data_IF_955313052368
#
_entry.id   IF_955313052368
#
_cell.length_a   1.000
_cell.length_b   1.000
_cell.length_c   1.000
_cell.angle_alpha   90.00
_cell.angle_beta   90.00
_cell.angle_gamma   90.00
#
_symmetry.space_group_name_H-M   'P 1'
#
loop_
_entity.id
_entity.type
_entity.pdbx_description
1 polymer ?
#
# COMPACT_ATOMS: atom_id res chain seq x y z
N UNK A 1 -14.04 78.85 -12.77
CA UNK A 1 -12.94 78.53 -11.40
C UNK A 1 -13.24 77.18 -11.05
N UNK A 2 -12.42 76.47 -10.87
CA UNK A 2 -12.32 75.07 -10.48
C UNK A 2 -12.15 75.04 -8.53
N UNK A 3 -12.99 74.15 -8.05
CA UNK A 3 -12.23 73.38 -7.44
C UNK A 3 -12.03 72.01 -7.94
N UNK A 4 -10.90 71.11 -7.80
CA UNK A 4 -10.71 70.12 -8.33
C UNK A 4 -10.40 68.95 -7.02
N UNK A 5 -11.19 68.25 -6.43
CA UNK A 5 -11.01 67.75 -4.80
C UNK A 5 -9.82 66.20 -5.21
N UNK A 6 -8.76 66.46 -4.67
CA UNK A 6 -8.02 65.37 -5.14
C UNK A 6 -8.38 64.03 -3.86
N UNK A 7 -9.06 63.06 -4.41
CA UNK A 7 -8.16 61.83 -3.22
C UNK A 7 -6.91 61.43 -3.45
N UNK A 8 -6.85 61.27 -2.44
CA UNK A 8 -5.70 60.38 -1.79
C UNK A 8 -6.01 58.91 -1.23
N UNK A 9 -5.09 58.51 -2.37
CA UNK A 9 -5.60 56.64 -2.28
C UNK A 9 -4.31 56.26 -1.96
N UNK A 10 -4.24 55.53 0.05
CA UNK A 10 -3.23 55.05 -0.06
C UNK A 10 -3.38 53.95 0.00
N UNK A 11 -2.61 53.29 -0.80
CA UNK A 11 -2.14 52.01 -1.06
C UNK A 11 -1.18 51.34 0.50
N UNK A 12 -2.11 50.55 1.00
CA UNK A 12 -1.40 49.83 1.76
C UNK A 12 -1.05 48.31 1.38
N UNK A 13 -0.17 48.23 0.92
CA UNK A 13 0.87 46.88 0.51
C UNK A 13 0.79 45.87 1.91
N UNK A 14 -0.49 45.18 1.82
CA UNK A 14 -0.49 43.62 2.90
C UNK A 14 0.22 42.70 1.97
N UNK A 15 1.47 42.72 2.63
CA UNK A 15 2.64 41.80 2.38
C UNK A 15 2.11 40.40 3.08
N UNK A 16 1.34 39.61 2.15
CA UNK A 16 1.51 38.55 2.56
C UNK A 16 2.39 37.35 2.91
N UNK A 17 3.20 37.21 3.60
CA UNK A 17 4.03 36.32 4.02
C UNK A 17 3.43 34.90 4.14
N UNK A 18 3.73 34.23 3.15
CA UNK A 18 3.51 32.88 2.95
C UNK A 18 4.87 32.38 3.92
N UNK A 19 4.16 31.37 4.46
CA UNK A 19 5.26 30.76 5.58
C UNK A 19 5.64 29.68 4.47
N UNK A 20 6.96 29.06 5.02
CA UNK A 20 7.65 28.42 3.68
C UNK A 20 7.53 26.66 4.46
N UNK A 21 6.01 26.23 3.45
CA UNK A 21 5.84 24.61 3.93
C UNK A 21 7.15 24.12 3.71
N UNK A 22 7.34 23.35 5.16
CA UNK A 22 8.95 22.16 5.15
C UNK A 22 8.11 21.04 4.57
N UNK A 23 8.88 20.96 3.20
CA UNK A 23 8.72 19.66 2.65
C UNK A 23 9.03 18.28 3.46
N UNK A 24 8.46 17.63 3.58
CA UNK A 24 8.79 16.18 4.95
C UNK A 24 9.48 15.21 3.60
N UNK A 25 10.74 15.03 4.69
CA UNK A 25 11.37 13.96 4.14
C UNK A 25 10.61 12.76 3.58
N UNK A 26 11.04 12.38 2.39
CA UNK A 26 10.66 11.27 1.76
C UNK A 26 10.89 9.78 2.75
N UNK A 27 9.99 9.31 2.90
CA UNK A 27 9.88 7.87 3.50
C UNK A 27 10.67 6.54 2.58
N UNK A 28 11.76 6.55 3.03
CA UNK A 28 12.50 5.14 2.27
C UNK A 28 12.74 3.93 3.22
N UNK A 29 13.36 3.24 2.98
CA UNK A 29 13.33 1.68 3.78
C UNK A 29 15.08 2.00 4.48
N UNK A 30 15.75 3.40 4.40
CA UNK A 30 16.83 3.25 5.03
C UNK A 30 16.43 4.67 6.53
N UNK A 31 15.56 5.04 6.07
CA UNK A 31 15.28 6.34 7.16
C UNK A 31 13.67 5.57 7.64
N UNK A 32 13.03 4.73 7.09
CA UNK A 32 11.67 4.77 8.29
C UNK A 32 12.28 2.76 7.99
N UNK A 33 11.54 2.48 9.84
CA UNK A 33 11.97 0.58 9.87
C UNK A 33 10.59 0.42 9.66
N UNK A 34 10.33 -0.88 9.77
CA UNK A 34 9.33 -1.46 8.99
C UNK A 34 8.15 -1.08 10.49
N UNK A 35 6.69 -1.11 10.09
CA UNK A 35 6.06 -0.91 10.82
C UNK A 35 5.40 -2.01 12.13
N UNK A 36 5.78 -1.59 13.17
CA UNK A 36 5.38 -3.21 14.61
C UNK A 36 3.73 -3.20 14.19
N UNK A 37 3.05 -2.17 14.23
CA UNK A 37 1.41 -2.64 14.00
C UNK A 37 0.98 -2.06 12.54
N UNK A 38 -0.55 -2.37 12.61
CA UNK A 38 -1.09 -1.88 11.62
C UNK A 38 -2.35 -1.68 12.33
N UNK A 39 -3.13 -0.79 12.23
CA UNK A 39 -4.69 -0.08 12.90
C UNK A 39 -5.59 -0.46 11.78
N UNK A 40 -5.92 -1.51 12.32
CA UNK A 40 -7.23 -1.29 10.76
C UNK A 40 -8.52 -1.24 11.23
N UNK A 41 -8.86 -0.09 10.27
CA UNK A 41 -10.47 -0.04 10.90
C UNK A 41 -11.93 -1.41 10.37
N UNK A 42 -12.38 -1.57 11.37
CA UNK A 42 -13.29 -2.83 10.98
C UNK A 42 -14.31 -2.46 10.85
N UNK A 43 -15.12 -2.24 9.87
CA UNK A 43 -16.35 -2.42 9.26
C UNK A 43 -17.30 -3.19 9.32
N UNK A 44 -18.52 -2.83 9.49
CA UNK A 44 -19.84 -3.87 9.51
C UNK A 44 -20.22 -4.71 8.38
N UNK A 45 -19.70 -5.95 8.73
CA UNK A 45 -20.46 -6.85 7.44
C UNK A 45 -19.36 -6.62 6.30
N UNK A 46 -18.11 -6.28 6.72
CA UNK A 46 -16.72 -6.20 5.61
C UNK A 46 -17.22 -5.36 4.45
N UNK A 47 -18.18 -4.19 4.28
CA UNK A 47 -18.60 -3.71 3.54
C UNK A 47 -18.27 -1.84 3.75
N UNK A 48 -17.33 -1.72 2.36
CA UNK A 48 -16.48 -0.14 2.36
C UNK A 48 -17.50 0.79 2.42
N UNK A 49 -19.01 0.72 2.61
CA UNK A 49 -20.06 1.44 2.51
C UNK A 49 -20.68 1.65 4.47
N UNK A 50 -20.09 0.27 5.16
CA UNK A 50 -20.43 0.19 6.23
C UNK A 50 -20.00 0.91 7.31
N UNK A 51 -20.72 1.53 8.43
CA UNK A 51 -20.13 2.13 9.40
C UNK A 51 -18.77 1.50 9.94
N UNK A 52 -17.97 2.31 10.57
CA UNK A 52 -16.68 1.90 11.50
C UNK A 52 -17.37 1.68 12.64
N UNK A 53 -16.96 0.03 13.00
CA UNK A 53 -17.52 0.43 14.51
C UNK A 53 -16.11 0.02 15.54
N UNK A 54 -14.82 0.16 15.21
CA UNK A 54 -13.70 0.18 15.89
C UNK A 54 -12.42 0.38 15.49
N UNK A 55 -11.15 0.58 15.61
CA UNK A 55 -10.10 0.26 15.23
C UNK A 55 -9.48 -0.93 15.64
N UNK A 56 -8.72 -1.96 15.00
CA UNK A 56 -8.11 -2.82 15.59
C UNK A 56 -6.89 -2.56 15.13
N UNK A 57 -5.62 -2.77 16.40
CA UNK A 57 -4.16 -2.27 16.19
C UNK A 57 -3.97 -3.87 16.25
N UNK A 58 -3.06 -4.64 15.01
CA UNK A 58 -3.07 -5.93 15.21
C UNK A 58 -1.12 -6.11 14.35
N UNK A 59 -0.54 -7.16 14.84
CA UNK A 59 1.06 -6.82 14.50
C UNK A 59 1.29 -7.04 13.00
N UNK A 60 2.14 -6.32 12.60
CA UNK A 60 2.53 -6.15 11.32
C UNK A 60 2.64 -7.29 10.42
N UNK A 61 3.28 -8.13 10.99
CA UNK A 61 3.71 -10.05 10.29
C UNK A 61 2.01 -10.42 10.34
N UNK A 62 1.58 -9.95 11.49
CA UNK A 62 0.20 -10.75 11.71
C UNK A 62 -0.60 -10.37 10.60
N UNK A 63 -1.05 -9.07 10.61
CA UNK A 63 -1.99 -8.42 9.50
C UNK A 63 -1.65 -8.80 8.25
N UNK A 64 0.04 -9.56 7.70
CA UNK A 64 -0.33 -9.70 6.56
C UNK A 64 -0.41 -11.19 6.34
N UNK A 65 -0.21 -12.05 7.49
CA UNK A 65 -0.72 -13.23 7.30
C UNK A 65 -1.79 -13.35 7.26
N UNK A 66 -2.48 -12.74 7.96
CA UNK A 66 -4.13 -12.46 7.93
C UNK A 66 -4.82 -12.03 6.65
N UNK A 67 -3.97 -11.41 5.72
CA UNK A 67 -4.47 -10.55 4.54
C UNK A 67 -4.54 -11.69 3.56
N UNK A 68 -3.15 -12.44 3.29
CA UNK A 68 -3.04 -12.84 2.02
C UNK A 68 -3.66 -13.99 1.44
N UNK A 69 -4.36 -15.05 2.68
CA UNK A 69 -5.10 -15.88 2.24
C UNK A 69 -6.66 -15.61 1.73
N UNK A 70 -6.91 -14.26 1.69
CA UNK A 70 -8.17 -13.48 1.19
C UNK A 70 -7.93 -13.08 0.25
N UNK A 71 -6.71 -12.83 -0.13
CA UNK A 71 -5.99 -11.90 -2.22
C UNK A 71 -5.28 -12.82 -2.63
N UNK A 72 -4.84 -14.25 -2.28
CA UNK A 72 -4.27 -15.49 -2.86
C UNK A 72 -4.96 -16.48 -2.55
N UNK A 73 -5.08 -17.23 -3.43
CA UNK A 73 -5.83 -18.33 -2.64
C UNK A 73 -4.38 -19.18 -2.27
N UNK A 74 -5.00 -19.68 -0.90
CA UNK A 74 -4.03 -20.38 -0.12
C UNK A 74 -2.87 -21.94 -1.11
N UNK A 75 -3.72 -22.52 -2.17
CA UNK A 75 -3.46 -23.80 -2.79
C UNK A 75 -2.40 -23.09 -3.99
N UNK A 76 -2.37 -21.78 -4.39
CA UNK A 76 -1.30 -21.17 -5.12
C UNK A 76 -0.43 -21.68 -5.43
N UNK A 77 0.56 -21.89 -6.36
CA UNK A 77 1.88 -21.70 -6.49
C UNK A 77 2.85 -21.05 -5.34
N UNK A 78 3.43 -21.50 -4.76
CA UNK A 78 4.57 -21.13 -3.66
C UNK A 78 4.98 -19.58 -4.32
N UNK A 79 6.04 -19.33 -5.58
CA UNK A 79 6.02 -18.22 -6.23
C UNK A 79 5.23 -17.13 -6.01
N UNK A 80 3.70 -17.54 -6.37
CA UNK A 80 2.98 -16.67 -6.65
C UNK A 80 2.22 -16.18 -5.22
N UNK A 81 2.54 -16.80 -3.95
CA UNK A 81 2.17 -16.80 -2.65
C UNK A 81 3.22 -15.36 -2.35
N UNK A 82 4.59 -15.86 -2.64
CA UNK A 82 5.82 -15.25 -2.25
C UNK A 82 5.45 -13.42 -2.89
N UNK A 83 5.57 -13.68 -4.21
CA UNK A 83 4.98 -12.37 -4.82
C UNK A 83 3.92 -11.64 -4.10
N UNK A 84 2.69 -12.35 -4.17
CA UNK A 84 1.35 -11.35 -3.39
C UNK A 84 1.63 -10.80 -1.67
N UNK A 85 2.51 -11.96 -1.29
CA UNK A 85 2.98 -11.75 0.39
C UNK A 85 3.58 -10.30 0.24
N UNK A 86 4.55 -10.14 -0.70
CA UNK A 86 5.29 -8.88 -0.70
C UNK A 86 4.67 -7.53 -1.34
N UNK A 87 3.83 -7.89 -2.08
CA UNK A 87 2.72 -6.73 -2.02
C UNK A 87 1.77 -6.35 -1.29
N UNK A 88 1.26 -7.56 -0.43
CA UNK A 88 0.81 -6.94 0.49
C UNK A 88 1.11 -6.39 1.79
N UNK A 89 2.24 -7.21 2.07
CA UNK A 89 3.07 -6.18 3.07
C UNK A 89 3.65 -4.95 2.14
N UNK A 90 3.99 -4.84 1.58
CA UNK A 90 4.80 -3.44 0.56
C UNK A 90 3.10 -1.62 1.22
N UNK A 91 2.06 -2.95 0.48
CA UNK A 91 0.70 -1.62 0.37
C UNK A 91 0.73 -1.50 1.74
N UNK A 92 0.68 -2.24 2.87
CA UNK A 92 0.41 -2.03 4.22
C UNK A 92 1.21 -1.53 4.88
N UNK A 93 2.45 -1.39 4.39
CA UNK A 93 3.40 -0.74 5.25
C UNK A 93 3.11 0.85 4.87
N UNK A 94 3.06 0.87 2.98
CA UNK A 94 3.11 2.23 2.50
C UNK A 94 1.74 2.83 3.53
N UNK A 95 0.67 2.18 3.73
CA UNK A 95 -0.57 2.73 4.21
C UNK A 95 -0.32 3.35 5.65
N UNK A 96 0.51 2.74 6.65
CA UNK A 96 0.59 3.34 8.54
C UNK A 96 2.01 4.44 7.63
N UNK A 97 2.48 4.51 6.68
CA UNK A 97 2.99 6.45 6.73
C UNK A 97 2.00 7.19 6.31
N UNK A 98 0.70 7.07 6.07
CA UNK A 98 -0.48 7.67 5.55
C UNK A 98 -1.72 7.60 5.96
N UNK A 99 -1.79 7.41 6.76
CA UNK A 99 -2.99 7.37 8.00
C UNK A 99 -4.47 8.40 7.74
N UNK A 100 -5.23 7.64 7.46
CA UNK A 100 -6.88 8.52 6.98
C UNK A 100 -7.46 8.54 8.26
N UNK A 101 -8.04 9.70 8.42
CA UNK A 101 -9.15 9.64 9.50
C UNK A 101 -10.83 10.20 9.13
N UNK A 102 -11.48 9.06 9.21
CA UNK A 102 -12.93 8.83 8.84
C UNK A 102 -13.93 8.94 9.97
N UNK A 103 -15.05 9.25 10.01
CA UNK A 103 -16.12 9.41 11.25
C UNK A 103 -15.27 9.51 12.44
N UNK A 104 -14.30 10.55 12.74
CA UNK A 104 -13.48 10.25 14.05
C UNK A 104 -12.50 9.36 14.38
N UNK A 105 -12.40 8.10 13.35
CA UNK A 105 -11.29 6.80 13.48
C UNK A 105 -10.38 7.79 12.76
N UNK A 106 -8.74 7.51 13.11
CA UNK A 106 -7.62 7.05 12.44
C UNK A 106 -7.24 6.11 12.38
N UNK A 107 -6.57 5.54 11.15
CA UNK A 107 -6.20 4.34 10.92
C UNK A 107 -5.63 4.32 9.28
N UNK A 108 -4.82 3.32 9.59
CA UNK A 108 -3.73 2.59 8.17
C UNK A 108 -4.38 2.12 7.12
N UNK A 109 -5.66 1.13 7.30
CA UNK A 109 -6.51 0.02 6.43
C UNK A 109 -7.72 0.05 6.97
N UNK A 110 -8.81 -0.61 6.33
CA UNK A 110 -9.79 -0.98 6.07
C UNK A 110 -10.09 -2.67 6.25
N UNK A 111 -10.43 -3.39 6.88
CA UNK A 111 -11.24 -4.98 6.75
C UNK A 111 -11.63 -4.94 5.23
N UNK A 112 -11.95 -4.33 4.67
CA UNK A 112 -12.81 -4.60 3.21
C UNK A 112 -11.53 -4.37 1.80
N UNK A 113 -12.18 -4.54 0.67
CA UNK A 113 -11.04 -4.21 -0.30
C UNK A 113 -11.05 -2.96 -0.75
N UNK A 114 -11.26 -2.08 -0.10
CA UNK A 114 -11.28 -0.37 -0.44
C UNK A 114 -9.33 -0.73 0.07
N UNK A 115 -9.00 -1.69 0.54
CA UNK A 115 -7.94 -1.47 1.20
C UNK A 115 -6.64 -2.82 0.80
N UNK A 116 -6.97 -3.97 1.22
CA UNK A 116 -6.80 -5.32 1.60
C UNK A 116 -7.75 -5.90 2.12
N UNK A 117 -8.20 -7.20 1.56
CA UNK A 117 -9.47 -8.33 2.24
C UNK A 117 -8.85 -8.25 3.63
N UNK A 118 -8.93 -7.78 4.93
CA UNK A 118 -8.46 -8.57 6.27
C UNK A 118 -9.33 -9.34 6.91
N UNK A 119 -8.99 -10.16 7.24
CA UNK A 119 -9.52 -10.95 8.23
C UNK A 119 -9.07 -12.01 9.51
N UNK A 120 -9.30 -11.42 10.52
CA UNK A 120 -8.52 -11.84 11.48
C UNK A 120 -8.63 -13.02 11.88
N UNK A 121 -7.61 -13.50 12.39
CA UNK A 121 -7.35 -15.29 12.48
C UNK A 121 -7.22 -16.65 11.41
N UNK A 122 -7.53 -15.53 10.15
CA UNK A 122 -7.66 -16.25 9.09
C UNK A 122 -6.41 -16.97 8.38
N UNK A 123 -4.81 -16.50 8.64
CA UNK A 123 -3.78 -17.09 8.32
C UNK A 123 -3.74 -18.54 8.01
N UNK A 124 -3.06 -19.14 7.13
CA UNK A 124 -2.64 -20.67 6.57
C UNK A 124 -1.43 -21.05 6.40
N UNK A 125 -1.17 -22.20 7.11
CA UNK A 125 0.43 -22.56 7.06
C UNK A 125 1.03 -22.38 5.80
N UNK A 126 0.49 -22.44 4.39
CA UNK A 126 0.98 -22.24 3.26
C UNK A 126 1.47 -20.51 2.91
N UNK A 127 0.21 -19.22 3.23
CA UNK A 127 0.15 -18.29 3.13
C UNK A 127 1.24 -17.81 4.33
N UNK A 128 1.44 -18.14 5.63
CA UNK A 128 1.94 -17.93 6.62
C UNK A 128 3.78 -17.95 6.45
N UNK A 129 4.14 -19.31 5.54
CA UNK A 129 5.33 -19.47 5.04
C UNK A 129 5.74 -18.54 3.73
N UNK A 130 5.10 -18.58 2.80
CA UNK A 130 4.95 -17.25 2.23
C UNK A 130 5.19 -15.95 2.25
N UNK A 131 4.75 -15.47 3.23
CA UNK A 131 4.66 -14.36 4.33
C UNK A 131 6.19 -14.26 5.02
N UNK A 132 6.54 -15.25 5.54
CA UNK A 132 7.71 -15.45 6.63
C UNK A 132 8.83 -15.31 5.59
N UNK A 133 9.02 -15.72 4.32
CA UNK A 133 9.61 -15.88 3.97
C UNK A 133 10.58 -14.96 2.64
N UNK A 134 9.56 -13.77 3.08
CA UNK A 134 9.76 -12.56 1.97
C UNK A 134 9.69 -11.25 3.18
N UNK A 135 9.85 -11.75 4.68
CA UNK A 135 9.31 -10.60 5.76
C UNK A 135 10.40 -9.58 5.64
N UNK A 136 11.64 -9.94 5.59
CA UNK A 136 13.27 -9.12 5.71
C UNK A 136 13.37 -8.80 4.25
N UNK A 137 12.37 -8.89 2.88
CA UNK A 137 12.82 -8.13 2.50
C UNK A 137 11.69 -7.08 1.95
N UNK A 138 12.04 -5.87 0.98
CA UNK A 138 10.95 -4.96 0.29
C UNK A 138 11.24 -5.01 -0.79
N UNK A 139 10.73 -3.97 -2.00
CA UNK A 139 10.49 -4.43 -3.04
C UNK A 139 10.32 -2.82 -3.92
N UNK A 140 11.28 -2.36 -3.79
CA UNK A 140 11.20 -0.43 -4.45
C UNK A 140 11.85 0.33 -5.05
N UNK A 141 11.85 1.21 -5.76
CA UNK A 141 12.85 1.86 -6.50
C UNK A 141 14.09 2.15 -6.33
N UNK A 142 15.37 2.61 -7.20
CA UNK A 142 16.54 3.03 -6.87
C UNK A 142 16.40 3.98 -5.87
N UNK A 143 15.52 4.88 -5.37
CA UNK A 143 15.87 5.92 -4.55
C UNK A 143 15.20 5.21 -2.80
N UNK A 144 14.98 4.29 -2.92
CA UNK A 144 14.57 3.12 -1.82
C UNK A 144 13.07 3.66 -1.21
N UNK A 145 12.45 4.73 -1.96
CA UNK A 145 10.92 4.98 -1.43
C UNK A 145 10.01 4.05 -1.33
N UNK A 146 9.77 4.27 -0.14
CA UNK A 146 8.22 3.19 0.24
C UNK A 146 7.53 3.08 -0.42
N UNK A 147 6.62 2.66 -1.42
CA UNK A 147 5.66 3.13 -2.46
C UNK A 147 4.74 1.43 -2.29
N UNK A 148 3.85 2.22 -2.14
CA UNK A 148 2.47 0.57 -2.46
C UNK A 148 2.94 0.16 -3.68
N UNK A 149 2.53 -1.47 -3.98
CA UNK A 149 2.67 -2.30 -4.50
C UNK A 149 1.20 -3.09 -4.85
N UNK A 150 0.58 -2.01 -6.04
CA UNK A 150 -1.20 -2.35 -5.97
C UNK A 150 -1.14 -3.92 -6.85
N UNK A 151 -2.27 -4.19 -6.66
CA UNK A 151 -3.00 -5.58 -7.31
C UNK A 151 -4.46 -5.72 -7.82
N UNK A 152 -4.70 -6.33 -7.97
CA UNK A 152 -6.19 -6.81 -8.94
C UNK A 152 -6.28 -8.09 -8.98
N UNK A 153 -7.41 -8.65 -9.12
CA UNK A 153 -7.74 -9.94 -9.59
C UNK A 153 -7.35 -10.22 -10.91
N UNK A 154 -7.66 -9.48 -11.69
CA UNK A 154 -7.20 -10.02 -13.21
C UNK A 154 -8.26 -11.22 -13.65
N UNK A 155 -7.56 -12.07 -14.49
CA UNK A 155 -7.97 -13.20 -15.35
C UNK A 155 -7.32 -14.08 -15.72
N UNK A 156 -8.18 -15.54 -15.80
CA UNK A 156 -7.10 -16.61 -15.80
C UNK A 156 -6.18 -16.92 -17.26
N UNK A 157 -5.29 -17.75 -17.07
CA UNK A 157 -4.64 -18.45 -17.80
C UNK A 157 -3.96 -17.60 -18.90
N UNK A 158 -2.91 -16.45 -18.12
CA UNK A 158 -2.29 -15.38 -19.08
C UNK A 158 -1.67 -13.99 -18.01
N UNK A 159 -0.92 -13.52 -18.47
CA UNK A 159 0.06 -13.13 -17.89
C UNK A 159 -0.84 -11.56 -17.38
N UNK A 160 -2.07 -11.23 -18.09
CA UNK A 160 -2.95 -9.92 -17.77
C UNK A 160 -2.04 -8.97 -18.53
N UNK A 161 -1.65 -8.70 -19.70
CA UNK A 161 -0.37 -7.82 -20.27
C UNK A 161 -0.84 -6.56 -19.99
N UNK A 162 -2.55 -6.14 -19.51
CA UNK A 162 -2.66 -4.95 -19.47
C UNK A 162 -2.52 -4.27 -17.92
N UNK A 163 -1.67 -5.00 -17.41
CA UNK A 163 -1.53 -4.99 -15.94
C UNK A 163 0.25 -5.07 -15.91
N UNK A 164 0.85 -5.35 -17.07
CA UNK A 164 2.36 -5.45 -17.12
C UNK A 164 3.15 -4.08 -16.80
N UNK A 165 4.31 -4.13 -16.59
CA UNK A 165 4.76 -2.97 -16.76
C UNK A 165 3.98 -1.45 -15.81
N UNK A 166 3.01 -1.89 -15.00
CA UNK A 166 1.85 -0.89 -14.39
C UNK A 166 2.39 -0.61 -13.08
N UNK A 167 1.80 -0.06 -12.23
CA UNK A 167 1.48 -0.03 -10.49
C UNK A 167 0.90 -0.81 -10.47
N UNK A 168 -0.24 -2.05 -10.72
CA UNK A 168 -0.46 -3.13 -10.30
C UNK A 168 -0.28 -4.56 -10.81
N UNK A 169 0.06 -5.52 -9.56
CA UNK A 169 0.01 -7.28 -10.15
C UNK A 169 -1.15 -7.64 -10.39
N UNK A 170 -1.25 -8.27 -11.64
CA UNK A 170 -2.23 -9.55 -11.75
C UNK A 170 -2.30 -10.51 -10.31
N UNK A 171 -3.42 -10.86 -9.88
CA UNK A 171 -3.62 -12.16 -9.06
C UNK A 171 -3.53 -13.03 -9.93
N UNK A 172 -4.51 -13.59 -10.38
CA UNK A 172 -4.27 -14.25 -11.61
C UNK A 172 -3.21 -14.74 -12.18
N UNK A 173 -2.68 -13.28 -13.11
CA UNK A 173 -1.53 -13.74 -13.67
C UNK A 173 -0.23 -13.93 -12.88
N UNK A 174 -0.24 -13.43 -11.86
CA UNK A 174 1.32 -14.43 -11.04
C UNK A 174 1.07 -15.74 -10.52
N UNK A 175 -0.04 -16.23 -10.72
CA UNK A 175 -0.39 -17.74 -10.79
C UNK A 175 0.23 -18.03 -11.57
N UNK A 176 -0.57 -17.69 -12.88
CA UNK A 176 -0.44 -18.16 -14.20
C UNK A 176 1.39 -18.47 -14.52
N UNK A 177 1.90 -17.27 -14.46
CA UNK A 177 3.22 -17.17 -14.52
C UNK A 177 3.87 -17.89 -13.69
N UNK A 178 3.67 -18.08 -12.32
CA UNK A 178 4.14 -18.63 -11.45
C UNK A 178 4.04 -20.74 -11.87
N UNK A 179 2.78 -20.26 -12.37
CA UNK A 179 2.55 -22.10 -12.79
C UNK A 179 3.48 -22.45 -14.11
N UNK A 180 3.94 -21.49 -14.64
CA UNK A 180 5.04 -21.67 -16.04
C UNK A 180 6.34 -21.73 -15.50
N UNK A 181 6.58 -21.89 -14.70
CA UNK A 181 8.03 -21.42 -13.78
C UNK A 181 8.58 -20.06 -13.79
N UNK A 182 7.86 -19.32 -13.32
CA UNK A 182 8.43 -17.61 -13.43
C UNK A 182 8.82 -17.88 -12.03
N UNK A 183 9.72 -17.30 -11.26
CA UNK A 183 9.98 -17.14 -9.38
C UNK A 183 9.27 -15.62 -9.38
N UNK A 184 9.37 -15.64 -7.49
CA UNK A 184 8.11 -14.54 -7.49
C UNK A 184 8.93 -13.44 -8.24
N UNK A 185 10.43 -12.94 -8.01
CA UNK A 185 10.91 -12.03 -7.80
C UNK A 185 10.28 -11.50 -9.88
N UNK A 186 10.71 -12.66 -10.58
CA UNK A 186 10.35 -12.46 -11.89
C UNK A 186 9.15 -12.04 -12.22
N UNK A 187 8.09 -12.69 -11.38
CA UNK A 187 6.85 -12.20 -11.41
C UNK A 187 7.04 -10.70 -10.75
N UNK A 188 6.92 -9.68 -10.27
CA UNK A 188 7.31 -8.82 -8.96
C UNK A 188 8.28 -7.96 -10.57
N UNK A 189 9.09 -8.28 -10.87
CA UNK A 189 10.15 -7.24 -11.84
C UNK A 189 9.08 -7.01 -13.40
N UNK A 190 8.34 -8.38 -13.60
CA UNK A 190 7.15 -7.67 -14.73
C UNK A 190 5.92 -7.20 -14.82
N UNK A 191 5.43 -7.17 -13.39
CA UNK A 191 4.30 -5.91 -12.96
C UNK A 191 5.15 -4.81 -12.59
N UNK A 192 5.80 -4.30 -11.60
CA UNK A 192 6.06 -3.45 -11.05
C UNK A 192 8.33 -2.97 -11.65
N UNK A 193 8.21 -2.93 -12.63
CA UNK A 193 9.15 -2.07 -13.12
C UNK A 193 9.59 -1.18 -12.58
N UNK A 194 11.20 -1.05 -12.85
CA UNK A 194 12.19 -0.13 -12.09
C UNK A 194 12.31 -0.02 -10.85
N UNK A 195 12.20 -1.44 -10.04
CA UNK A 195 12.61 -1.71 -8.80
C UNK A 195 13.69 -2.51 -8.41
N UNK A 196 13.80 -2.91 -7.23
CA UNK A 196 14.76 -3.55 -7.10
C UNK A 196 14.52 -4.44 -4.95
N UNK A 197 14.98 -5.80 -5.61
CA UNK A 197 14.56 -6.38 -4.12
C UNK A 197 15.59 -6.04 -2.98
N UNK A 198 15.31 -5.33 -2.14
CA UNK A 198 16.39 -5.20 -0.95
C UNK A 198 16.09 -5.66 0.37
N UNK A 199 16.97 -5.85 1.43
CA UNK A 199 17.03 -6.61 2.41
C UNK A 199 16.60 -5.65 3.38
N UNK A 200 15.17 -5.88 4.53
CA UNK A 200 15.17 -4.75 5.29
C UNK A 200 15.14 -5.48 6.54
N UNK A 201 15.85 -4.75 7.94
CA UNK A 201 15.79 -5.14 9.05
C UNK A 201 14.87 -4.41 10.48
#
# INVERSE_FOLDING_TARGET
MVPALSLLICLIALAWSASPVKAQPLQTIYNTPQPTVVRVAIRAFNNPWGPILWVQTVGFQEYCSDVLPNEWMPDWNPQALEAGALAAKMFAWYNTLHPVTHQGFTYDVDNTTNYQYFKDLSGTPQTDAAVQAVWNMAYVPPSGEILPLDYRSGWHDGPNWVFVGSTFMSQWGSQYLASVGHTFLQILNLYYPNRQLRWVS
#
